data_IF_077975525213
#
_entry.id   IF_077975525213
#
_cell.length_a   1.000
_cell.length_b   1.000
_cell.length_c   1.000
_cell.angle_alpha   90.00
_cell.angle_beta   90.00
_cell.angle_gamma   90.00
#
_symmetry.space_group_name_H-M   'P 1'
#
loop_
_entity.id
_entity.type
_entity.pdbx_description
1 polymer ?
#
# COMPACT_ATOMS: atom_id res chain seq x y z
N UNK A 1 -4.79 19.22 -21.98
CA UNK A 1 -3.28 18.79 -21.95
C UNK A 1 -3.37 17.84 -21.37
N UNK A 2 -2.50 16.42 -21.82
CA UNK A 2 -2.37 15.05 -21.27
C UNK A 2 -1.54 14.84 -20.31
N UNK A 3 -2.02 15.12 -19.09
CA UNK A 3 -0.19 15.00 -18.25
C UNK A 3 -0.24 13.18 -18.23
N UNK A 4 0.92 13.26 -19.21
CA UNK A 4 1.67 11.93 -19.29
C UNK A 4 2.41 11.85 -17.54
N UNK A 5 2.11 11.38 -16.43
CA UNK A 5 2.26 11.07 -15.22
C UNK A 5 3.55 9.76 -15.43
N UNK A 6 4.64 9.94 -15.71
CA UNK A 6 5.37 9.29 -15.74
C UNK A 6 6.69 9.79 -14.72
N UNK A 7 5.84 10.35 -13.27
CA UNK A 7 7.30 10.72 -12.46
C UNK A 7 7.86 9.15 -11.68
N UNK A 8 9.22 9.07 -11.79
CA UNK A 8 9.44 8.37 -10.31
C UNK A 8 9.46 8.77 -9.27
N UNK A 9 8.47 8.05 -8.29
CA UNK A 9 8.49 8.90 -6.79
C UNK A 9 9.91 9.32 -6.17
N UNK A 10 10.28 10.53 -6.63
CA UNK A 10 11.33 10.88 -6.14
C UNK A 10 10.82 11.88 -5.09
N UNK A 11 10.92 11.82 -4.06
CA UNK A 11 11.15 12.52 -2.71
C UNK A 11 10.73 14.00 -2.42
N UNK A 12 9.10 13.60 -2.34
CA UNK A 12 8.35 15.03 -1.87
C UNK A 12 7.53 13.99 -0.63
N UNK A 13 7.57 14.57 0.56
CA UNK A 13 7.42 14.06 2.05
C UNK A 13 5.86 13.44 2.37
N UNK A 14 5.26 13.05 0.97
CA UNK A 14 4.33 12.81 1.32
C UNK A 14 4.22 11.48 1.38
N UNK A 15 3.77 9.95 1.85
CA UNK A 15 3.61 9.00 2.28
C UNK A 15 3.82 8.00 0.72
N UNK A 16 4.41 7.39 0.52
CA UNK A 16 3.92 6.59 -0.88
C UNK A 16 2.42 5.02 -0.51
N UNK A 17 1.26 5.77 -1.21
CA UNK A 17 0.45 4.85 -0.72
C UNK A 17 0.02 3.80 -2.11
N UNK A 18 -0.59 2.91 -1.73
CA UNK A 18 -1.44 2.07 -3.18
C UNK A 18 -2.38 1.19 -2.34
N UNK A 19 -3.25 0.84 -3.40
CA UNK A 19 -4.79 0.17 -2.93
C UNK A 19 -4.34 -1.45 -2.91
N UNK A 20 -4.95 -2.08 -2.32
CA UNK A 20 -5.18 -3.69 -1.90
C UNK A 20 -5.25 -4.14 -3.46
N UNK A 21 -4.36 -5.25 -3.57
CA UNK A 21 -4.08 -5.46 -5.39
C UNK A 21 -4.36 -4.87 -6.38
N UNK A 22 -3.47 -3.19 -5.88
CA UNK A 22 -2.72 -2.75 -7.20
C UNK A 22 -1.29 -3.05 -7.05
N UNK A 23 -0.70 -2.62 -8.23
CA UNK A 23 0.68 -3.08 -8.55
C UNK A 23 1.48 -1.93 -7.61
N UNK A 24 2.48 -2.81 -7.09
CA UNK A 24 3.52 -1.96 -6.16
C UNK A 24 4.25 -1.23 -7.03
N UNK A 25 4.26 0.42 -6.42
CA UNK A 25 5.07 1.13 -7.02
C UNK A 25 6.75 1.01 -6.77
N UNK A 26 6.49 1.11 -5.89
CA UNK A 26 8.19 0.42 -5.30
C UNK A 26 8.31 -0.45 -4.14
N UNK A 27 9.78 -0.53 -4.27
CA UNK A 27 10.01 -1.90 -3.40
C UNK A 27 10.65 -1.26 -2.21
N UNK A 28 10.60 -2.46 -0.92
CA UNK A 28 10.61 -2.06 0.60
C UNK A 28 9.59 -2.97 1.13
N UNK A 29 9.24 -1.93 2.47
CA UNK A 29 8.23 -2.08 3.77
C UNK A 29 7.14 -1.66 3.43
N UNK A 30 5.81 -2.57 3.06
CA UNK A 30 4.49 -2.05 2.98
C UNK A 30 3.73 -2.18 4.35
N UNK A 31 3.10 -1.44 4.86
CA UNK A 31 1.92 -1.24 5.68
C UNK A 31 0.78 -0.91 5.43
N UNK A 32 0.04 -2.29 5.68
CA UNK A 32 -1.35 -2.12 5.44
C UNK A 32 -2.34 -1.23 6.47
N UNK A 33 -2.99 -0.28 6.58
CA UNK A 33 -3.97 0.23 7.37
C UNK A 33 -5.26 0.09 6.69
N UNK A 34 -6.57 0.34 7.50
CA UNK A 34 -7.49 0.59 7.31
C UNK A 34 -8.29 2.16 7.83
N UNK A 35 -9.00 2.77 7.62
CA UNK A 35 -9.77 3.86 8.03
C UNK A 35 -10.40 3.55 9.83
N UNK A 36 -10.06 4.48 10.21
CA UNK A 36 -10.94 4.46 12.03
C UNK A 36 -11.75 4.27 12.05
N UNK A 37 -12.27 3.65 12.76
CA UNK A 37 -13.78 3.12 12.62
C UNK A 37 -14.14 1.66 11.52
N UNK A 38 -13.17 1.29 11.22
CA UNK A 38 -13.61 -0.15 10.35
C UNK A 38 -12.93 -1.29 11.23
N UNK A 39 -14.12 -2.50 11.39
CA UNK A 39 -13.92 -3.29 12.77
C UNK A 39 -12.40 -4.52 12.63
N UNK A 40 -12.66 -4.48 11.28
CA UNK A 40 -11.00 -4.60 11.09
C UNK A 40 -9.87 -3.94 10.89
N UNK A 41 -9.95 -2.72 11.52
CA UNK A 41 -8.47 -1.58 11.31
C UNK A 41 -7.70 -2.48 12.10
N UNK A 42 -7.38 -2.76 13.28
CA UNK A 42 -6.97 -3.64 14.00
C UNK A 42 -6.56 -4.92 13.89
N UNK A 43 -6.83 -5.69 12.70
CA UNK A 43 -6.60 -7.43 12.37
C UNK A 43 -5.67 -6.39 11.46
N UNK A 44 -5.93 -6.01 10.20
CA UNK A 44 -5.13 -5.00 8.69
C UNK A 44 -3.68 -5.09 9.51
N UNK A 45 -4.21 -4.05 10.46
CA UNK A 45 -2.62 -3.26 11.19
C UNK A 45 -1.74 -4.55 11.46
N UNK A 46 -2.74 -4.92 12.48
CA UNK A 46 -1.35 -6.23 13.21
C UNK A 46 -0.92 -7.34 11.84
N UNK A 47 -1.43 -7.12 10.87
CA UNK A 47 -0.31 -8.46 10.10
C UNK A 47 -0.34 -7.58 8.64
N UNK A 48 0.04 -6.39 8.49
CA UNK A 48 0.21 -5.44 7.75
C UNK A 48 1.46 -5.33 7.22
N UNK A 49 2.62 -5.57 8.25
CA UNK A 49 4.06 -5.48 7.76
C UNK A 49 4.62 -6.50 6.57
N UNK A 50 4.40 -6.13 5.69
CA UNK A 50 5.18 -7.15 4.23
C UNK A 50 6.04 -6.55 3.17
N UNK A 51 7.40 -7.28 3.07
CA UNK A 51 8.13 -6.93 2.16
C UNK A 51 7.21 -7.23 0.86
N UNK A 52 7.72 -5.99 -0.48
CA UNK A 52 7.16 -5.68 -1.07
C UNK A 52 8.01 -5.69 -2.64
N UNK A 53 8.11 -6.41 -3.84
CA UNK A 53 8.67 -5.43 -4.77
C UNK A 53 8.43 -4.72 -5.90
N UNK A 54 8.72 -3.64 -6.33
CA UNK A 54 8.25 -2.78 -6.93
C UNK A 54 7.54 -3.78 -8.48
N UNK A 55 6.47 -3.48 -9.18
CA UNK A 55 5.96 -4.80 -10.00
C UNK A 55 5.07 -6.03 -9.69
N UNK A 56 5.40 -5.84 -8.36
CA UNK A 56 4.62 -7.11 -7.54
C UNK A 56 2.81 -6.55 -7.42
N UNK A 57 2.00 -7.39 -7.42
CA UNK A 57 0.64 -6.95 -7.25
C UNK A 57 0.64 -6.95 -5.60
N UNK A 58 -0.13 -6.01 -4.73
CA UNK A 58 -0.29 -5.80 -3.35
C UNK A 58 -0.61 -6.91 -2.79
N UNK A 59 -0.57 -6.87 -1.71
CA UNK A 59 -1.59 -8.36 -0.93
C UNK A 59 -3.19 -8.00 -0.81
N UNK A 60 -3.54 -8.52 -1.00
CA UNK A 60 -5.40 -8.70 -0.71
C UNK A 60 -5.76 -9.66 0.74
N UNK A 61 -6.34 -8.99 1.25
CA UNK A 61 -6.84 -9.18 3.10
C UNK A 61 -8.04 -10.74 2.49
N UNK A 62 -8.74 -10.77 1.62
CA UNK A 62 -9.83 -11.69 1.50
C UNK A 62 -10.85 -10.97 2.00
N UNK A 63 -10.94 -9.68 2.25
CA UNK A 63 -12.48 -8.89 2.62
C UNK A 63 -13.60 -9.16 1.39
N UNK A 64 -14.35 -8.12 2.29
CA UNK A 64 -15.39 -7.56 1.54
C UNK A 64 -14.72 -6.93 0.37
N UNK A 65 -15.47 -6.55 -0.79
CA UNK A 65 -14.60 -5.77 -1.98
C UNK A 65 -14.61 -4.60 -1.72
N UNK A 66 -15.75 -4.00 -0.61
CA UNK A 66 -15.93 -2.85 0.04
C UNK A 66 -14.89 -2.70 0.82
N UNK A 67 -14.70 -3.56 1.71
CA UNK A 67 -13.72 -3.13 2.67
C UNK A 67 -12.17 -3.34 2.25
N UNK A 68 -11.78 -4.00 1.43
CA UNK A 68 -10.63 -4.39 0.49
C UNK A 68 -10.32 -3.08 -0.23
N UNK A 69 -11.27 -1.99 -0.57
CA UNK A 69 -10.89 -1.12 -1.39
C UNK A 69 -10.29 -0.03 -0.42
N UNK A 70 -11.41 -0.09 0.73
CA UNK A 70 -10.29 0.89 1.88
C UNK A 70 -9.14 0.54 2.15
N UNK A 71 -8.48 -0.50 1.86
CA UNK A 71 -7.10 -1.07 2.55
C UNK A 71 -5.97 -0.35 1.73
N UNK A 72 -5.54 0.58 2.18
CA UNK A 72 -4.33 1.51 1.81
C UNK A 72 -3.19 0.72 2.45
N UNK A 73 -1.73 0.37 1.68
CA UNK A 73 -0.80 -0.08 1.68
C UNK A 73 -0.02 1.33 1.97
N UNK A 74 0.81 1.50 3.10
CA UNK A 74 1.88 2.50 2.77
C UNK A 74 3.26 2.22 3.00
N UNK A 75 4.03 2.49 1.89
CA UNK A 75 5.61 2.33 1.98
C UNK A 75 6.53 2.96 3.19
N UNK A 76 6.68 2.07 3.71
CA UNK A 76 7.33 2.22 5.02
C UNK A 76 8.84 3.01 4.94
N UNK A 77 9.16 2.42 3.84
CA UNK A 77 11.30 2.53 3.42
C UNK A 77 11.31 1.54 2.66
N UNK A 78 12.74 1.18 1.91
CA UNK A 78 13.52 0.17 1.81
C UNK A 78 13.56 -0.77 2.96
N UNK A 79 13.49 -2.24 2.33
CA UNK A 79 13.89 -3.13 3.10
C UNK A 79 15.74 -3.18 3.30
N UNK A 80 16.64 -2.84 3.79
CA UNK A 80 17.71 -2.99 3.58
C UNK A 80 17.85 -4.50 4.01
N UNK A 81 18.19 -5.48 3.04
CA UNK A 81 19.14 -6.83 3.05
C UNK A 81 20.12 -7.09 3.97
#
# INVERSE_FOLDING_TARGET
MRFRVNAPPTQTGDPVTVRSGETTPLSGIWRASLPPGHPQADWVASKSGILRQKGMPMIRFGLSPSDEALVVWTWMGEAST
#
